data_IF_742876979549
#
_entry.id   IF_742876979549
#
_cell.length_a   1.000
_cell.length_b   1.000
_cell.length_c   1.000
_cell.angle_alpha   90.00
_cell.angle_beta   90.00
_cell.angle_gamma   90.00
#
_symmetry.space_group_name_H-M   'P 1'
#
loop_
_entity.id
_entity.type
_entity.pdbx_description
1 polymer ?
#
# COMPACT_ATOMS: atom_id res chain seq x y z
N UNK A 1 -5.42 4.82 32.96
CA UNK A 1 -6.69 4.67 32.18
C UNK A 1 -6.36 5.12 30.84
N UNK A 2 -5.96 6.33 30.07
CA UNK A 2 -5.58 6.71 29.15
C UNK A 2 -4.18 5.63 28.56
N UNK A 3 -3.20 5.40 29.45
CA UNK A 3 -2.33 4.69 29.23
C UNK A 3 -2.57 3.17 28.88
N UNK A 4 -3.78 2.67 29.54
CA UNK A 4 -4.22 1.27 29.47
C UNK A 4 -4.40 1.52 27.52
N UNK A 5 -5.32 2.23 27.50
CA UNK A 5 -5.91 2.30 25.78
C UNK A 5 -4.89 2.25 25.04
N UNK A 6 -3.80 3.60 24.80
CA UNK A 6 -2.62 3.14 24.34
C UNK A 6 -1.41 2.29 24.65
N UNK A 7 -2.23 1.27 25.33
CA UNK A 7 -1.03 0.25 25.82
C UNK A 7 -1.39 -0.95 24.67
N UNK A 8 -2.64 -1.00 24.04
CA UNK A 8 -2.74 -1.92 22.97
C UNK A 8 -2.02 -2.28 21.99
N UNK A 9 -1.23 -2.75 21.56
CA UNK A 9 -0.15 -2.91 21.15
C UNK A 9 -0.57 -3.03 19.60
N UNK A 10 -0.84 -2.55 19.10
CA UNK A 10 -0.96 -2.53 17.39
C UNK A 10 0.12 -2.66 16.72
N UNK A 11 -0.48 -4.19 16.41
CA UNK A 11 0.63 -4.78 15.59
C UNK A 11 0.42 -4.53 13.84
N UNK A 12 1.08 -3.81 13.23
CA UNK A 12 1.08 -2.50 12.15
C UNK A 12 2.15 -3.01 11.37
N UNK A 13 2.25 -2.38 9.87
CA UNK A 13 3.32 -2.32 9.00
C UNK A 13 3.28 -1.04 8.42
N UNK A 14 3.58 -0.30 8.34
CA UNK A 14 3.43 1.17 7.70
C UNK A 14 4.84 1.11 5.98
N UNK A 15 4.47 1.05 5.29
CA UNK A 15 5.44 0.86 4.13
C UNK A 15 4.90 1.80 2.91
N UNK A 16 5.84 2.42 2.19
CA UNK A 16 5.86 2.67 0.87
C UNK A 16 6.22 1.76 -0.54
N UNK A 17 5.31 1.68 -1.62
CA UNK A 17 5.78 1.15 -2.48
C UNK A 17 5.24 2.42 -4.01
N UNK A 18 5.94 2.09 -4.96
CA UNK A 18 6.04 2.99 -6.07
C UNK A 18 6.31 2.06 -7.27
N UNK A 19 6.00 2.67 -8.62
CA UNK A 19 6.17 1.82 -9.83
C UNK A 19 6.00 2.98 -10.84
N UNK A 20 6.89 3.19 -11.69
CA UNK A 20 6.90 3.59 -12.83
C UNK A 20 6.59 2.86 -14.31
N UNK A 21 5.18 3.61 -14.85
CA UNK A 21 4.56 3.08 -15.95
C UNK A 21 4.60 3.72 -17.05
N UNK A 22 5.05 3.02 -17.99
CA UNK A 22 5.80 3.59 -19.28
C UNK A 22 4.23 4.45 -20.16
N UNK A 23 4.21 5.49 -20.68
CA UNK A 23 3.28 6.03 -21.30
C UNK A 23 3.10 5.84 -23.14
N UNK A 24 2.76 5.50 -23.74
CA UNK A 24 2.77 5.20 -24.65
C UNK A 24 2.51 6.09 -25.73
N UNK A 25 2.51 7.30 -25.95
CA UNK A 25 2.70 8.45 -26.57
C UNK A 25 3.10 9.90 -26.17
N UNK A 26 4.65 9.86 -26.74
CA UNK A 26 5.40 11.10 -26.14
C UNK A 26 5.18 12.30 -26.52
N UNK A 27 3.83 12.38 -27.77
CA UNK A 27 3.77 13.60 -28.61
C UNK A 27 2.09 14.33 -27.77
N UNK A 28 1.79 13.41 -26.36
CA UNK A 28 0.73 14.21 -26.15
C UNK A 28 0.69 14.75 -24.86
N UNK A 29 -0.20 16.12 -24.81
CA UNK A 29 0.01 16.87 -23.41
C UNK A 29 -0.76 16.78 -22.93
N UNK A 30 -0.66 16.53 -21.67
CA UNK A 30 -1.17 16.03 -20.65
C UNK A 30 -1.45 17.25 -19.40
N UNK A 31 -3.12 17.06 -19.54
CA UNK A 31 -3.31 18.57 -18.58
C UNK A 31 -3.91 18.33 -17.34
N UNK A 32 -4.16 17.33 -16.95
CA UNK A 32 -4.64 16.91 -15.39
C UNK A 32 -4.17 15.44 -15.10
N UNK A 33 -3.93 15.09 -14.36
CA UNK A 33 -3.15 13.47 -13.94
C UNK A 33 -4.26 13.30 -12.48
N UNK A 34 -5.25 12.54 -12.05
CA UNK A 34 -5.81 12.00 -10.86
C UNK A 34 -5.09 10.84 -10.64
N UNK A 35 -5.22 10.21 -9.48
CA UNK A 35 -4.68 8.62 -9.10
C UNK A 35 -5.24 8.37 -8.13
N UNK A 36 -6.25 7.54 -7.88
CA UNK A 36 -7.06 6.71 -7.12
C UNK A 36 -6.43 5.30 -6.57
N UNK A 37 -6.73 4.97 -5.03
CA UNK A 37 -6.50 3.54 -4.96
C UNK A 37 -7.96 2.88 -4.74
N UNK A 38 -7.87 1.91 -5.70
CA UNK A 38 -9.14 1.11 -5.98
C UNK A 38 -9.18 -0.01 -5.05
N UNK A 39 -8.55 -0.54 -4.82
CA UNK A 39 -8.25 -1.47 -4.12
C UNK A 39 -7.30 -2.23 -3.57
N UNK A 40 -7.06 -2.87 -2.32
CA UNK A 40 -5.29 -3.61 -1.75
C UNK A 40 -5.63 -4.98 -2.12
N UNK A 41 -5.14 -5.59 -2.30
CA UNK A 41 -5.45 -7.56 -2.30
C UNK A 41 -3.81 -7.88 -2.26
N UNK A 42 -4.37 -8.49 -0.80
CA UNK A 42 -3.50 -9.02 -0.39
C UNK A 42 -3.53 -10.70 -0.79
N UNK A 43 -2.62 -10.98 -1.71
CA UNK A 43 -2.35 -12.50 -2.02
C UNK A 43 -2.00 -13.85 -1.56
N UNK A 44 -0.92 -13.51 -0.91
CA UNK A 44 -0.07 -14.47 0.03
C UNK A 44 -0.04 -14.04 1.76
N UNK A 45 -0.35 -14.66 2.27
CA UNK A 45 0.37 -13.98 3.80
C UNK A 45 0.86 -15.36 4.30
N UNK A 46 2.14 -15.17 4.95
CA UNK A 46 3.05 -16.23 5.47
C UNK A 46 3.29 -15.92 6.99
N UNK A 47 3.08 -16.93 8.15
CA UNK A 47 3.21 -16.52 9.04
C UNK A 47 4.89 -17.35 9.35
N UNK A 48 5.83 -16.50 9.51
CA UNK A 48 7.31 -17.38 9.98
C UNK A 48 7.61 -17.21 11.42
N UNK A 49 8.66 -17.95 11.56
CA UNK A 49 9.47 -17.75 13.20
C UNK A 49 10.67 -17.06 12.88
N UNK A 50 10.74 -16.08 13.53
CA UNK A 50 12.26 -15.35 13.62
C UNK A 50 12.78 -14.95 14.78
N UNK A 51 13.97 -14.68 14.38
CA UNK A 51 14.82 -14.63 15.99
C UNK A 51 13.79 -13.68 16.92
N UNK A 52 14.10 -14.04 17.84
CA UNK A 52 13.83 -13.16 19.41
C UNK A 52 14.34 -12.70 20.00
N UNK A 53 14.32 -10.92 19.97
CA UNK A 53 15.55 -10.45 20.75
C UNK A 53 15.18 -8.64 20.52
N UNK A 54 15.77 -8.02 20.95
CA UNK A 54 15.79 -6.17 20.86
C UNK A 54 16.96 -5.93 20.37
N UNK A 55 16.52 -5.21 18.61
CA UNK A 55 17.70 -5.00 18.01
C UNK A 55 18.25 -3.75 18.61
N UNK A 56 19.24 -3.28 17.95
CA UNK A 56 20.21 -1.94 18.48
C UNK A 56 19.33 -0.68 18.41
N UNK A 57 18.28 -0.88 17.56
CA UNK A 57 17.29 0.32 17.60
C UNK A 57 16.18 0.47 18.52
N UNK A 58 16.05 -0.63 19.37
CA UNK A 58 15.07 -0.82 20.08
C UNK A 58 14.11 -1.30 19.67
N UNK A 59 14.02 -1.72 18.71
CA UNK A 59 13.27 -2.93 18.02
C UNK A 59 12.90 -4.07 18.87
N UNK A 60 11.96 -4.18 19.09
CA UNK A 60 11.33 -5.78 20.04
C UNK A 60 10.71 -6.97 18.68
N UNK A 61 11.76 -7.48 18.75
CA UNK A 61 11.09 -8.80 17.71
C UNK A 61 10.79 -9.67 18.30
N UNK A 62 9.49 -9.93 18.08
CA UNK A 62 8.68 -11.30 18.88
C UNK A 62 9.13 -12.25 18.98
N UNK A 63 9.74 -12.82 17.76
CA UNK A 63 10.01 -14.26 16.88
C UNK A 63 8.90 -14.89 16.24
N UNK A 64 8.15 -13.50 15.76
CA UNK A 64 6.82 -14.33 14.66
C UNK A 64 6.51 -12.65 13.87
N UNK A 65 6.68 -13.28 12.85
CA UNK A 65 6.76 -12.04 11.69
C UNK A 65 5.35 -13.05 10.71
N UNK A 66 4.29 -11.69 10.42
CA UNK A 66 3.26 -11.82 9.60
C UNK A 66 4.00 -11.80 7.70
N UNK A 67 4.44 -12.35 6.76
CA UNK A 67 4.74 -11.70 5.25
C UNK A 67 3.38 -11.51 5.22
N UNK A 68 3.57 -10.25 4.07
CA UNK A 68 2.32 -9.98 3.11
C UNK A 68 3.12 -10.02 1.79
N UNK A 69 2.36 -10.44 0.97
CA UNK A 69 3.04 -10.04 -0.39
C UNK A 69 1.46 -9.93 -1.21
N UNK A 70 1.30 -8.64 -1.85
CA UNK A 70 0.01 -8.43 -2.89
C UNK A 70 -0.02 -7.27 -3.57
N UNK A 71 -0.63 -6.36 -4.09
CA UNK A 71 -0.81 -5.39 -5.08
C UNK A 71 -2.06 -4.09 -4.93
N UNK A 72 -1.85 -3.30 -5.01
CA UNK A 72 -2.41 -2.43 -5.26
C UNK A 72 -3.10 -1.62 -6.18
N UNK A 73 -4.68 -1.71 -6.42
CA UNK A 73 -5.03 -1.41 -7.50
C UNK A 73 -5.37 -0.02 -7.93
N UNK A 74 -5.04 0.61 -8.57
CA UNK A 74 -4.95 1.96 -8.55
C UNK A 74 -5.29 2.40 -10.31
N UNK A 75 -6.46 3.67 -9.85
CA UNK A 75 -7.01 4.02 -11.06
C UNK A 75 -6.53 5.50 -11.51
N UNK A 76 -5.99 5.54 -12.86
CA UNK A 76 -5.41 6.66 -13.04
C UNK A 76 -5.78 7.16 -13.81
N UNK A 77 -6.46 8.55 -13.72
CA UNK A 77 -7.24 9.62 -15.00
C UNK A 77 -6.40 10.27 -15.59
N UNK A 78 -6.14 10.39 -16.86
CA UNK A 78 -5.46 11.18 -17.95
C UNK A 78 -6.14 12.05 -18.37
N UNK A 79 -6.15 13.58 -18.38
CA UNK A 79 -6.99 14.24 -19.73
C UNK A 79 -5.75 14.77 -20.16
N UNK A 80 -5.72 14.39 -21.32
CA UNK A 80 -4.86 14.88 -22.82
C UNK A 80 -5.45 15.74 -23.19
N UNK A 81 -5.02 16.97 -23.57
CA UNK A 81 -4.88 18.00 -24.91
C UNK A 81 -5.26 17.43 -25.62
N UNK A 82 -6.56 17.84 -26.60
CA UNK A 82 -7.04 17.37 -27.52
C UNK A 82 -6.31 18.25 -28.71
N UNK A 83 -6.61 17.68 -29.71
CA UNK A 83 -5.58 18.10 -31.40
C UNK A 83 -5.75 19.49 -31.34
N UNK A 84 -5.03 19.98 -32.07
CA UNK A 84 -4.93 21.68 -32.42
C UNK A 84 -6.04 22.02 -32.54
N UNK A 85 -6.81 21.11 -33.31
CA UNK A 85 -8.19 21.64 -34.10
C UNK A 85 -8.94 21.43 -33.32
N UNK A 86 -9.21 20.97 -32.11
CA UNK A 86 -10.46 20.61 -30.65
C UNK A 86 -9.86 21.34 -30.05
N UNK A 87 -9.65 22.53 -29.43
CA UNK A 87 -9.55 22.58 -28.59
C UNK A 87 -10.45 22.76 -26.98
N UNK A 88 -11.47 22.44 -27.88
CA UNK A 88 -12.35 21.85 -26.46
C UNK A 88 -12.96 20.24 -26.46
N UNK A 89 -12.14 19.61 -27.06
CA UNK A 89 -12.20 18.07 -27.19
C UNK A 89 -10.94 17.55 -25.79
N UNK A 90 -10.93 17.43 -24.32
CA UNK A 90 -10.27 16.81 -23.61
C UNK A 90 -10.95 14.94 -23.71
N UNK A 91 -9.86 14.37 -23.54
CA UNK A 91 -9.93 13.15 -24.20
C UNK A 91 -9.47 12.86 -22.37
N UNK A 92 -10.52 12.60 -21.14
CA UNK A 92 -10.08 11.56 -20.17
C UNK A 92 -9.74 10.34 -20.66
N UNK A 93 -8.77 9.70 -20.02
CA UNK A 93 -8.72 7.89 -20.37
C UNK A 93 -8.48 7.71 -18.95
N UNK A 94 -8.81 6.61 -18.53
CA UNK A 94 -8.72 5.75 -17.28
C UNK A 94 -8.20 4.50 -17.58
N UNK A 95 -6.80 4.63 -16.42
CA UNK A 95 -6.20 3.45 -16.87
C UNK A 95 -5.94 2.63 -15.39
N UNK A 96 -6.39 1.18 -15.47
CA UNK A 96 -6.17 0.21 -14.40
C UNK A 96 -4.84 -0.10 -14.16
N UNK A 97 -4.12 -0.18 -13.45
CA UNK A 97 -2.73 -0.34 -12.80
C UNK A 97 -2.42 -1.07 -11.78
N UNK A 98 -1.43 -1.54 -11.83
CA UNK A 98 -0.84 -2.33 -10.33
C UNK A 98 0.04 -2.19 -10.17
N UNK A 99 0.43 -2.31 -8.59
CA UNK A 99 1.79 -1.71 -7.92
C UNK A 99 1.63 -3.03 -6.77
N UNK A 100 2.98 -3.77 -6.99
CA UNK A 100 3.03 -4.64 -6.29
C UNK A 100 3.62 -3.97 -4.89
N UNK A 101 3.19 -5.02 -3.92
CA UNK A 101 4.32 -4.63 -2.47
C UNK A 101 4.53 -5.80 -1.59
N UNK A 102 5.34 -5.56 -0.59
CA UNK A 102 6.13 -7.02 0.35
C UNK A 102 6.17 -6.08 1.04
N UNK A 103 5.67 -6.55 2.76
CA UNK A 103 5.65 -5.77 3.69
C UNK A 103 5.86 -7.06 5.04
N UNK A 104 5.99 -6.93 6.43
CA UNK A 104 6.00 -7.50 7.20
C UNK A 104 5.19 -6.65 8.71
N UNK A 105 4.55 -7.45 9.44
CA UNK A 105 4.04 -6.86 10.66
C UNK A 105 4.61 -8.03 11.82
N UNK A 106 5.32 -7.71 12.86
CA UNK A 106 5.75 -8.60 13.72
C UNK A 106 4.82 -8.75 14.79
N UNK A 107 4.55 -10.24 14.87
CA UNK A 107 3.09 -10.43 15.28
C UNK A 107 3.46 -11.28 16.75
N UNK A 108 2.30 -11.04 17.55
CA UNK A 108 2.57 -11.27 18.82
C UNK A 108 3.55 -12.77 19.24
N UNK A 109 3.63 -13.19 20.19
CA UNK A 109 4.37 -14.48 20.73
C UNK A 109 3.75 -15.68 20.34
N UNK A 110 2.26 -15.21 20.59
CA UNK A 110 1.82 -16.87 21.24
C UNK A 110 0.75 -16.76 20.07
N UNK A 111 0.99 -16.72 18.61
CA UNK A 111 -0.01 -16.11 17.27
C UNK A 111 0.91 -17.68 16.93
N UNK A 112 -0.21 -18.23 16.58
CA UNK A 112 -0.04 -20.04 15.66
C UNK A 112 -0.79 -19.86 14.53
N UNK A 113 -0.54 -20.60 13.72
CA UNK A 113 -0.71 -20.67 11.90
C UNK A 113 -2.40 -21.25 11.63
N UNK A 114 -2.62 -21.79 12.88
CA UNK A 114 -4.27 -22.07 12.80
C UNK A 114 -5.18 -20.77 13.28
N UNK A 115 -4.30 -19.76 13.97
CA UNK A 115 -5.34 -18.73 14.36
C UNK A 115 -5.86 -17.67 12.85
N UNK A 116 -6.80 -17.55 13.11
CA UNK A 116 -7.69 -16.21 12.45
C UNK A 116 -6.96 -15.06 12.33
N UNK A 117 -6.50 -15.06 11.30
CA UNK A 117 -6.00 -13.49 10.74
C UNK A 117 -6.42 -12.26 10.01
N UNK A 118 -7.03 -11.42 11.18
CA UNK A 118 -8.10 -10.14 10.55
C UNK A 118 -6.93 -9.28 10.14
N UNK A 119 -7.15 -8.56 8.80
CA UNK A 119 -6.36 -7.82 8.60
C UNK A 119 -7.22 -6.20 8.25
N UNK A 120 -6.38 -5.17 8.71
CA UNK A 120 -7.25 -3.84 8.14
C UNK A 120 -6.09 -2.87 7.54
N UNK A 121 -6.57 -2.24 6.42
CA UNK A 121 -5.82 -1.63 5.89
C UNK A 121 -6.14 0.36 5.83
N UNK A 122 -4.98 1.01 5.60
CA UNK A 122 -5.49 2.00 5.54
C UNK A 122 -4.32 3.16 4.26
N UNK A 123 -4.54 3.77 3.53
CA UNK A 123 -4.54 4.26 2.64
C UNK A 123 -3.85 5.65 2.74
N UNK A 124 -2.27 5.77 3.23
CA UNK A 124 -2.50 7.27 3.96
C UNK A 124 -1.72 8.03 2.87
N UNK A 125 -1.65 7.91 1.70
CA UNK A 125 -0.56 8.74 0.53
C UNK A 125 -1.03 7.94 -0.58
N UNK A 126 -1.34 9.25 -1.37
CA UNK A 126 -0.78 8.84 -3.02
C UNK A 126 -0.09 10.04 -3.68
N UNK A 127 0.77 9.97 -4.16
CA UNK A 127 1.74 10.69 -5.03
C UNK A 127 1.66 10.33 -6.43
N UNK A 128 1.38 11.16 -7.52
CA UNK A 128 1.75 10.64 -8.67
C UNK A 128 2.65 12.00 -9.36
N UNK A 129 3.44 11.53 -10.53
CA UNK A 129 4.00 12.92 -10.94
C UNK A 129 4.24 11.93 -12.41
N UNK A 130 4.21 13.06 -13.80
CA UNK A 130 4.51 12.95 -15.08
C UNK A 130 6.20 13.11 -15.16
N UNK A 131 6.87 12.45 -15.87
CA UNK A 131 8.31 12.71 -15.97
C UNK A 131 8.71 12.34 -17.59
N UNK A 132 8.70 13.41 -18.33
CA UNK A 132 8.69 12.84 -19.64
C UNK A 132 7.87 11.34 -20.31
N UNK A 133 8.03 10.43 -20.49
CA UNK A 133 7.02 9.41 -21.27
C UNK A 133 6.96 8.75 -19.86
N UNK A 134 7.14 8.62 -18.52
CA UNK A 134 6.62 7.90 -17.36
C UNK A 134 5.70 8.71 -16.36
N UNK A 135 4.79 7.60 -16.19
CA UNK A 135 4.07 8.01 -14.91
C UNK A 135 4.73 7.24 -13.52
N UNK A 136 5.07 8.33 -12.66
CA UNK A 136 5.30 7.66 -11.44
C UNK A 136 4.39 7.96 -10.60
N UNK A 137 3.71 6.86 -9.55
CA UNK A 137 3.55 6.62 -8.61
C UNK A 137 3.64 5.96 -7.41
N UNK A 138 3.85 6.38 -6.59
CA UNK A 138 3.84 6.29 -5.07
C UNK A 138 2.33 5.99 -3.96
N UNK A 139 2.72 5.36 -3.45
CA UNK A 139 1.39 4.88 -2.57
C UNK A 139 1.88 4.59 -1.15
N UNK A 140 1.77 5.02 -0.05
CA UNK A 140 2.20 4.89 1.22
C UNK A 140 1.14 4.51 2.02
N UNK A 141 0.57 3.37 2.54
CA UNK A 141 -0.07 2.68 3.77
C UNK A 141 0.06 1.58 4.42
N UNK A 142 -0.62 1.78 5.48
CA UNK A 142 -0.51 0.77 6.70
C UNK A 142 -1.63 -0.35 6.81
N UNK A 143 -1.20 -1.31 6.95
CA UNK A 143 -1.97 -2.73 7.11
C UNK A 143 -1.66 -3.25 9.01
N UNK A 144 -2.73 -3.22 9.08
CA UNK A 144 -2.66 -3.72 10.74
C UNK A 144 -3.31 -4.70 10.94
N UNK A 145 -2.95 -5.67 12.01
CA UNK A 145 -3.33 -6.73 13.00
C UNK A 145 -4.11 -6.36 13.75
N UNK A 146 -5.30 -7.05 13.92
CA UNK A 146 -6.27 -6.53 15.07
C UNK A 146 -6.66 -8.18 15.74
N UNK A 147 -5.89 -8.33 17.24
CA UNK A 147 -5.81 -9.21 17.81
C UNK A 147 -7.27 -9.17 18.63
N UNK A 148 -8.12 -10.36 18.06
CA UNK A 148 -9.67 -10.10 18.62
C UNK A 148 -9.78 -11.12 19.48
N UNK A 149 -8.70 -11.82 20.03
CA UNK A 149 -8.48 -12.93 21.36
C UNK A 149 -8.47 -12.08 22.56
N UNK A 150 -8.63 -11.01 22.86
CA UNK A 150 -9.03 -10.01 23.76
C UNK A 150 -10.03 -9.56 24.61
N UNK A 151 -10.69 -9.93 23.69
CA UNK A 151 -12.49 -9.25 23.98
C UNK A 151 -13.65 -10.30 24.74
N UNK A 152 -12.47 -11.77 25.29
CA UNK A 152 -12.88 -12.02 26.51
C UNK A 152 -13.10 -11.51 28.16
#
# INVERSE_FOLDING_TARGET
ERCEKLEKTLYLSQFNTYKNFKLASKKTVINSLETYVYNMNINNISLVDTIECISLEDEQLTGKKLILVGDIDIDAILDYAGNKRNRNSSKKNTFKLKIPFSTFIQMPRKIENKDKINLKYLIQDITSSILDDNLFISVTAIISYENSSKIE
#
